data_IF_886907728364
#
_entry.id   IF_886907728364
#
_cell.length_a   1.000
_cell.length_b   1.000
_cell.length_c   1.000
_cell.angle_alpha   90.00
_cell.angle_beta   90.00
_cell.angle_gamma   90.00
#
_symmetry.space_group_name_H-M   'P 1'
#
loop_
_entity.id
_entity.type
_entity.pdbx_description
1 polymer ?
#
# COMPACT_ATOMS: atom_id res chain seq x y z
N UNK A 1 16.06 -8.70 16.08
CA UNK A 1 15.08 -7.99 16.10
C UNK A 1 14.95 -6.74 15.42
N UNK A 2 14.66 -5.58 14.73
CA UNK A 2 14.11 -4.76 13.71
C UNK A 2 15.21 -3.78 13.96
N UNK A 3 16.65 -3.55 13.60
CA UNK A 3 17.74 -3.22 13.91
C UNK A 3 17.69 -1.55 13.09
N UNK A 4 17.75 -1.20 11.50
CA UNK A 4 17.04 -0.47 10.96
C UNK A 4 16.14 -0.18 9.98
N UNK A 5 15.59 0.58 9.85
CA UNK A 5 14.90 1.01 8.49
C UNK A 5 15.11 1.98 7.14
N UNK A 6 15.61 1.55 5.99
CA UNK A 6 15.76 2.84 5.17
C UNK A 6 14.49 2.60 4.18
N UNK A 7 14.43 3.70 3.86
CA UNK A 7 13.89 4.14 2.85
C UNK A 7 14.00 4.83 1.44
N UNK A 8 13.63 4.59 0.40
CA UNK A 8 14.82 4.52 -0.64
C UNK A 8 13.29 4.79 -1.94
N UNK A 9 13.43 6.23 -2.26
CA UNK A 9 12.34 6.52 -3.39
C UNK A 9 12.77 5.73 -4.45
N UNK A 10 11.84 5.07 -5.05
CA UNK A 10 12.45 4.24 -6.67
C UNK A 10 12.56 4.93 -7.81
N UNK A 11 11.80 6.14 -8.00
CA UNK A 11 11.82 7.12 -8.85
C UNK A 11 11.38 6.98 -10.29
N UNK A 12 12.13 7.41 -11.55
CA UNK A 12 11.70 7.04 -12.86
C UNK A 12 12.62 5.75 -13.22
N UNK A 13 13.53 5.39 -12.06
CA UNK A 13 13.73 4.10 -13.59
C UNK A 13 13.80 2.53 -12.06
N UNK A 14 13.40 1.50 -12.75
CA UNK A 14 13.56 0.10 -12.39
C UNK A 14 12.70 -0.48 -11.19
N UNK A 15 12.03 0.38 -10.20
CA UNK A 15 11.59 -0.36 -8.79
C UNK A 15 10.05 -0.08 -9.09
N UNK A 16 9.08 -0.79 -8.06
CA UNK A 16 8.26 -0.84 -8.02
C UNK A 16 7.71 0.02 -7.11
N UNK A 17 6.61 0.71 -7.56
CA UNK A 17 5.94 1.98 -6.48
C UNK A 17 6.74 2.87 -6.67
N UNK A 18 5.90 4.28 -5.23
CA UNK A 18 6.86 5.41 -5.58
C UNK A 18 8.17 5.14 -4.75
N UNK A 19 8.28 4.61 -3.73
CA UNK A 19 9.26 4.44 -2.80
C UNK A 19 9.12 2.83 -2.09
N UNK A 20 10.44 2.46 -1.23
CA UNK A 20 10.71 1.10 -0.61
C UNK A 20 11.23 1.37 0.78
N UNK A 21 10.45 0.75 1.40
CA UNK A 21 10.92 0.40 2.94
C UNK A 21 11.35 -0.56 3.05
N UNK A 22 12.58 -0.95 3.71
CA UNK A 22 14.02 -1.72 3.77
C UNK A 22 13.73 -1.72 4.77
N UNK A 23 13.88 -2.97 5.38
CA UNK A 23 13.62 -3.09 7.39
C UNK A 23 15.16 -4.38 7.23
N UNK A 24 15.85 -3.52 8.37
CA UNK A 24 17.23 -4.60 8.51
C UNK A 24 16.85 -5.12 10.07
N UNK A 25 17.57 -6.61 10.19
CA UNK A 25 17.09 -7.21 11.42
C UNK A 25 18.70 -7.40 12.04
N UNK A 26 18.85 -7.32 13.83
CA UNK A 26 20.16 -7.39 13.72
C UNK A 26 20.95 -8.46 14.05
N UNK A 27 20.19 -9.80 13.29
CA UNK A 27 20.87 -10.85 13.75
C UNK A 27 20.37 -11.63 12.38
N UNK A 28 20.66 -10.27 11.02
CA UNK A 28 20.34 -11.84 9.91
C UNK A 28 20.49 -10.60 8.91
N UNK A 29 21.43 -11.36 7.45
CA UNK A 29 21.54 -10.46 6.24
C UNK A 29 20.31 -10.42 5.50
N UNK A 30 19.13 -11.61 5.65
CA UNK A 30 17.99 -10.74 5.06
C UNK A 30 17.44 -9.52 5.25
N UNK A 31 17.05 -8.69 4.45
CA UNK A 31 15.94 -7.56 4.35
C UNK A 31 14.94 -8.63 4.42
N UNK A 32 14.03 -7.45 4.76
CA UNK A 32 12.60 -7.41 4.12
C UNK A 32 12.19 -6.08 4.20
N UNK A 33 11.43 -6.33 2.45
CA UNK A 33 11.22 -4.97 1.70
C UNK A 33 9.70 -4.87 1.24
N UNK A 34 9.13 -3.68 1.85
CA UNK A 34 8.10 -2.76 1.55
C UNK A 34 8.08 -2.30 0.14
N UNK A 35 7.52 -2.45 -0.94
CA UNK A 35 7.35 -1.88 -2.05
C UNK A 35 5.47 -1.12 -1.93
N UNK A 36 5.40 0.90 -1.97
CA UNK A 36 5.07 1.08 -1.66
C UNK A 36 4.38 2.10 -2.85
N UNK A 37 3.22 1.75 -3.48
CA UNK A 37 2.62 2.69 -4.59
C UNK A 37 1.50 3.75 -3.74
N UNK A 38 2.24 5.06 -4.30
CA UNK A 38 0.73 6.27 -3.33
C UNK A 38 -0.34 6.36 -4.35
N UNK A 39 -1.42 6.27 -4.36
CA UNK A 39 -2.21 6.58 -4.87
C UNK A 39 -3.46 8.06 -4.67
N UNK A 40 -3.72 8.74 -5.60
CA UNK A 40 -3.97 9.88 -5.26
C UNK A 40 -5.81 9.75 -4.62
N UNK A 41 -6.34 8.26 -5.22
CA UNK A 41 -7.49 8.17 -4.79
C UNK A 41 -7.38 6.75 -4.35
N UNK A 42 -8.54 5.76 -3.48
CA UNK A 42 -8.43 4.32 -3.39
C UNK A 42 -9.68 4.08 -4.44
N UNK A 43 -10.12 4.41 -5.22
CA UNK A 43 -10.69 4.08 -5.84
C UNK A 43 -10.59 2.39 -7.00
N UNK A 44 -11.88 1.61 -7.62
CA UNK A 44 -11.44 -0.04 -7.68
C UNK A 44 -10.24 0.38 -8.81
N UNK A 45 -10.59 1.06 -9.89
CA UNK A 45 -9.75 1.48 -10.91
C UNK A 45 -8.09 1.33 -10.52
N UNK A 46 -7.90 2.08 -9.53
CA UNK A 46 -6.24 2.17 -9.21
C UNK A 46 -5.74 1.13 -8.36
N UNK A 47 -7.46 0.22 -7.87
CA UNK A 47 -6.72 -0.69 -6.86
C UNK A 47 -6.13 -1.36 -8.32
N UNK A 48 -7.05 -1.98 -8.71
CA UNK A 48 -6.58 -3.09 -9.93
C UNK A 48 -5.59 -2.31 -10.80
N UNK A 49 -5.14 -1.15 -11.15
CA UNK A 49 -3.76 -1.15 -11.86
C UNK A 49 -2.92 -1.27 -11.03
N UNK A 50 -2.66 -1.40 -9.58
CA UNK A 50 -1.57 -1.06 -8.87
C UNK A 50 -1.31 -2.65 -9.05
N UNK A 51 -2.72 -4.15 -8.77
CA UNK A 51 -2.52 -5.14 -8.40
C UNK A 51 -2.22 -5.80 -10.01
N UNK A 52 -2.35 -5.36 -11.00
CA UNK A 52 -1.78 -5.29 -12.36
C UNK A 52 -0.07 -5.43 -12.15
N UNK A 53 -0.14 -4.24 -12.02
CA UNK A 53 1.67 -3.89 -12.00
C UNK A 53 2.79 -4.45 -10.87
N UNK A 54 2.11 -4.85 -9.52
CA UNK A 54 2.34 -5.68 -8.29
C UNK A 54 2.75 -7.47 -9.29
N UNK A 55 1.90 -7.93 -9.74
CA UNK A 55 1.87 -9.00 -10.65
C UNK A 55 2.99 -9.21 -11.21
N UNK A 56 3.69 -8.38 -11.69
CA UNK A 56 4.73 -8.32 -13.00
C UNK A 56 5.90 -8.65 -12.57
N UNK A 57 6.25 -8.63 -11.03
CA UNK A 57 7.32 -8.44 -10.11
C UNK A 57 7.46 -10.02 -9.59
N UNK A 58 8.53 -11.01 -9.62
CA UNK A 58 8.84 -11.82 -8.90
C UNK A 58 9.61 -12.22 -8.25
N UNK A 59 9.50 -11.26 -7.08
CA UNK A 59 10.27 -11.39 -6.00
C UNK A 59 9.61 -11.32 -4.39
N UNK A 60 10.38 -11.79 -3.53
CA UNK A 60 9.49 -11.74 -2.30
C UNK A 60 9.02 -10.40 -1.17
N UNK A 61 8.85 -9.03 -2.23
CA UNK A 61 8.45 -8.11 -1.46
C UNK A 61 7.28 -8.21 -1.11
N UNK A 62 7.03 -7.30 -0.24
CA UNK A 62 5.17 -6.63 0.26
C UNK A 62 4.87 -5.59 -0.57
N UNK A 63 3.96 -6.00 -1.32
CA UNK A 63 3.70 -4.64 -2.05
C UNK A 63 2.44 -3.80 -1.43
N UNK A 64 2.56 -2.74 -0.73
CA UNK A 64 1.32 -1.51 -0.29
C UNK A 64 0.72 -0.66 -1.04
N UNK A 65 -0.59 -0.87 -1.45
CA UNK A 65 -1.46 0.26 -2.14
C UNK A 65 -1.29 1.32 -0.52
N UNK A 66 -0.93 2.88 -0.84
CA UNK A 66 -1.52 3.91 0.26
C UNK A 66 -2.44 4.70 -1.20
N UNK A 67 -3.51 5.48 -0.25
CA UNK A 67 -4.48 6.33 -0.64
C UNK A 67 -5.22 6.99 0.63
N UNK A 68 -5.75 7.91 0.40
CA UNK A 68 -6.62 8.97 1.50
C UNK A 68 -7.37 7.98 1.88
N UNK A 69 -8.23 7.43 1.40
CA UNK A 69 -9.48 6.12 1.67
C UNK A 69 -9.68 5.15 1.03
N UNK A 70 -9.53 3.60 1.23
CA UNK A 70 -9.37 2.70 1.13
C UNK A 70 -10.81 2.37 1.12
N UNK A 71 -11.61 1.95 0.37
CA UNK A 71 -13.06 1.49 0.72
C UNK A 71 -13.04 -0.28 0.97
N UNK A 72 -13.88 -0.70 1.94
CA UNK A 72 -14.01 -1.79 2.28
C UNK A 72 -14.10 -2.45 0.94
N UNK A 73 -14.59 -2.75 0.26
CA UNK A 73 -14.61 -3.53 -0.91
C UNK A 73 -12.68 -3.27 -1.32
N UNK A 74 -12.80 -2.38 -1.44
CA UNK A 74 -11.10 -2.58 -1.91
C UNK A 74 -10.04 -2.96 -1.30
N UNK A 75 -10.34 -2.70 -0.36
CA UNK A 75 -9.82 -3.53 0.67
C UNK A 75 -9.56 -4.68 1.09
N UNK A 76 -10.95 -5.34 0.80
CA UNK A 76 -11.07 -6.78 0.78
C UNK A 76 -10.61 -7.80 -1.09
N UNK A 77 -10.46 -7.18 -1.64
CA UNK A 77 -9.87 -7.46 -3.29
C UNK A 77 -8.41 -7.36 -2.49
N UNK A 78 -7.37 -6.42 -2.35
CA UNK A 78 -6.25 -6.63 -1.94
C UNK A 78 -6.15 -7.81 -1.38
N UNK A 79 -6.69 -8.07 0.01
CA UNK A 79 -6.08 -8.95 0.90
C UNK A 79 -6.26 -10.16 0.27
N UNK A 80 -8.05 -10.27 -0.81
CA UNK A 80 -7.24 -11.52 -1.13
C UNK A 80 -6.73 -12.11 -2.24
N UNK A 81 -6.29 -11.14 -2.27
CA UNK A 81 -4.83 -11.18 -3.41
C UNK A 81 -3.62 -11.16 -2.51
N UNK A 82 -3.12 -11.26 -1.15
CA UNK A 82 -2.66 -11.20 -0.49
C UNK A 82 -1.24 -9.68 -0.42
N UNK A 83 -2.40 -8.65 -1.25
CA UNK A 83 -1.46 -7.44 -0.83
C UNK A 83 -2.21 -6.52 -0.05
N UNK A 84 -1.00 -5.71 0.83
CA UNK A 84 -1.31 -4.66 2.09
C UNK A 84 -1.91 -3.20 1.87
N UNK A 85 -2.70 -2.93 2.16
CA UNK A 85 -3.19 -1.58 1.92
C UNK A 85 -3.02 -0.49 3.17
N UNK A 86 -2.67 0.45 3.09
CA UNK A 86 -2.74 1.69 4.08
C UNK A 86 -3.36 2.78 3.52
N UNK A 87 -4.69 3.34 4.41
CA UNK A 87 -5.03 4.71 4.02
C UNK A 87 -4.38 5.71 5.32
N UNK A 88 -5.13 7.06 5.09
CA UNK A 88 -5.34 8.10 5.63
C UNK A 88 -5.31 8.25 7.11
N UNK A 89 -7.42 7.15 6.80
CA UNK A 89 -8.08 7.25 8.16
C UNK A 89 -7.68 5.98 9.28
N UNK A 90 -6.33 5.34 8.70
CA UNK A 90 -5.90 4.63 9.80
C UNK A 90 -6.06 2.87 9.27
N UNK A 91 -6.90 2.79 8.98
CA UNK A 91 -7.58 1.67 8.35
C UNK A 91 -6.01 0.87 7.66
N UNK A 92 -5.72 -0.25 7.98
CA UNK A 92 -4.32 -0.71 6.80
C UNK A 92 -4.67 -2.37 7.12
N UNK A 93 -3.68 -3.32 6.13
CA UNK A 93 -3.55 -5.05 6.27
C UNK A 93 -1.92 -4.67 5.73
N UNK A 94 -1.37 -5.26 7.03
CA UNK A 94 -0.34 -5.57 6.33
C UNK A 94 0.36 -6.83 7.18
N UNK A 95 0.90 -7.90 6.25
CA UNK A 95 1.26 -9.14 6.58
C UNK A 95 1.98 -9.77 5.47
N UNK A 96 3.27 -9.38 6.56
CA UNK A 96 4.82 -9.76 5.88
C UNK A 96 5.79 -10.36 7.26
N UNK A 97 5.92 -11.97 6.94
CA UNK A 97 6.45 -12.56 7.81
C UNK A 97 6.08 -12.88 9.09
N UNK A 98 7.10 -12.00 9.80
CA UNK A 98 6.85 -11.99 11.66
C UNK A 98 5.90 -10.68 11.94
N UNK A 99 5.61 -9.83 10.97
CA UNK A 99 4.43 -8.56 11.21
C UNK A 99 3.26 -8.31 10.93
N UNK A 100 2.30 -8.73 10.96
CA UNK A 100 0.89 -8.37 11.52
C UNK A 100 0.29 -7.29 11.56
N UNK A 101 -0.31 -6.15 11.00
CA UNK A 101 -1.03 -5.33 11.41
C UNK A 101 -2.29 -5.22 10.63
N UNK A 102 -3.25 -5.26 11.31
CA UNK A 102 -5.01 -5.46 10.53
C UNK A 102 -5.71 -4.27 11.35
N UNK A 103 -5.85 -3.04 10.63
CA UNK A 103 -7.03 -2.39 11.80
C UNK A 103 -7.96 -1.56 10.23
N UNK A 104 -9.12 -1.80 10.94
CA UNK A 104 -10.80 -1.59 10.02
C UNK A 104 -11.66 -1.05 10.81
N UNK A 105 -12.50 -0.51 9.99
CA UNK A 105 -13.71 0.19 10.36
C UNK A 105 -13.62 1.79 11.00
N UNK A 106 -12.37 2.43 10.28
CA UNK A 106 -12.45 3.54 10.69
C UNK A 106 -12.97 4.27 9.78
N UNK A 107 -13.66 5.57 10.15
CA UNK A 107 -14.52 6.37 9.19
C UNK A 107 -13.45 6.92 8.40
N UNK A 108 -14.17 7.11 6.74
CA UNK A 108 -13.25 8.12 6.42
C UNK A 108 -13.61 9.37 6.23
N UNK A 109 -12.79 9.89 6.86
CA UNK A 109 -11.92 11.67 6.69
C UNK A 109 -11.98 12.27 5.74
N UNK A 110 -11.66 11.70 4.79
CA UNK A 110 -11.44 12.01 3.00
C UNK A 110 -11.90 11.90 1.92
N UNK A 111 -13.25 12.39 2.24
CA UNK A 111 -14.97 12.31 1.58
C UNK A 111 -14.74 13.80 1.00
N UNK A 112 -14.38 13.75 -0.62
CA UNK A 112 -14.36 14.84 -1.20
C UNK A 112 -15.79 15.23 -1.22
N UNK A 113 -16.19 16.07 -1.26
CA UNK A 113 -17.45 17.45 -1.37
C UNK A 113 -17.85 17.64 -2.85
N UNK A 114 -18.06 16.46 -3.46
CA UNK A 114 -18.66 16.99 -4.45
C UNK A 114 -19.36 18.11 -4.90
N UNK A 115 -18.97 19.08 -5.39
CA UNK A 115 -19.99 20.45 -6.14
C UNK A 115 -20.13 19.77 -7.40
N UNK A 116 -21.35 19.76 -7.15
CA UNK A 116 -22.25 19.11 -8.55
C UNK A 116 -21.85 20.89 -9.62
N UNK A 117 -20.61 20.78 -10.69
CA UNK A 117 -20.63 21.82 -11.69
C UNK A 117 -21.93 21.73 -12.59
N UNK A 118 -23.11 21.96 -12.33
CA UNK A 118 -24.08 21.82 -13.36
C UNK A 118 -23.15 22.78 -14.83
N UNK A 119 -22.85 22.07 -15.67
CA UNK A 119 -23.04 22.26 -17.73
C UNK A 119 -24.08 22.46 -17.71
N UNK A 120 -24.58 23.65 -17.57
CA UNK A 120 -25.77 23.96 -18.48
C UNK A 120 -25.38 24.48 -19.83
#
# INVERSE_FOLDING_TARGET
MISDIEIVPTGLQRGFGDFCAILHFTDSEETMKFCIEVEARGERRFVNAFMLMASQYADDSFYILMAPYISESSAEALREKKYGYMDLSGNCYISAKHIFIYVTGKQNKYVEVRTKKNYF
#
